data_IF_862817356987
#
_entry.id   IF_862817356987
#
_cell.length_a   1.000
_cell.length_b   1.000
_cell.length_c   1.000
_cell.angle_alpha   90.00
_cell.angle_beta   90.00
_cell.angle_gamma   90.00
#
_symmetry.space_group_name_H-M   'P 1'
#
loop_
_entity.id
_entity.type
_entity.pdbx_description
1 polymer ?
#
# COMPACT_ATOMS: atom_id res chain seq x y z
N UNK A 1 8.78 7.91 3.05
CA UNK A 1 8.14 8.78 3.35
C UNK A 1 6.96 9.00 2.28
N UNK A 2 5.50 9.98 2.07
CA UNK A 2 5.01 10.53 0.94
C UNK A 2 5.19 11.46 0.28
N UNK A 3 4.98 12.06 -0.06
CA UNK A 3 5.23 13.43 -1.15
C UNK A 3 4.57 14.47 -0.01
N UNK A 4 5.18 15.75 -0.50
CA UNK A 4 4.67 16.73 0.46
C UNK A 4 3.09 16.92 0.51
N UNK A 5 2.30 17.21 1.79
CA UNK A 5 0.87 17.50 1.97
C UNK A 5 0.96 18.60 3.27
N UNK A 6 -0.18 19.11 3.16
CA UNK A 6 -0.94 20.14 4.09
C UNK A 6 -2.07 19.66 4.44
N UNK A 7 -2.20 18.47 4.43
CA UNK A 7 -3.45 18.13 5.27
C UNK A 7 -3.15 17.48 6.53
N UNK A 8 -4.70 17.24 7.67
CA UNK A 8 -4.52 16.98 9.15
C UNK A 8 -3.77 16.08 9.52
N UNK A 9 -3.38 14.97 8.42
CA UNK A 9 -2.69 13.91 8.80
C UNK A 9 -1.09 13.82 8.21
N UNK A 10 -0.55 15.05 8.38
CA UNK A 10 0.57 16.03 8.07
C UNK A 10 1.59 15.31 9.15
N UNK A 11 2.55 14.44 8.48
CA UNK A 11 3.62 14.33 9.15
C UNK A 11 4.75 15.20 9.24
N UNK A 12 5.40 15.69 10.53
CA UNK A 12 6.30 16.84 10.36
C UNK A 12 7.74 16.13 10.76
N UNK A 13 9.05 16.15 9.85
CA UNK A 13 10.05 15.48 10.07
C UNK A 13 10.92 16.31 10.36
N UNK A 14 12.11 16.70 11.22
CA UNK A 14 12.68 17.91 11.43
C UNK A 14 14.24 17.28 10.23
N UNK A 15 14.50 18.60 9.29
CA UNK A 15 15.21 18.73 8.66
C UNK A 15 16.95 18.27 9.08
N UNK A 16 17.49 18.22 10.45
CA UNK A 16 18.19 17.63 10.72
C UNK A 16 18.44 16.52 10.67
N UNK A 17 17.44 15.07 10.67
CA UNK A 17 17.08 13.75 10.65
C UNK A 17 17.75 13.43 9.26
N UNK A 18 17.55 14.47 8.11
CA UNK A 18 17.96 13.64 6.96
C UNK A 18 19.34 14.30 6.90
N UNK A 19 20.03 15.64 7.10
CA UNK A 19 21.22 16.00 7.74
C UNK A 19 22.01 14.67 8.26
N UNK A 20 21.89 13.78 9.46
CA UNK A 20 22.39 13.01 10.08
C UNK A 20 22.09 11.48 9.08
N UNK A 21 21.15 11.53 8.88
CA UNK A 21 21.39 9.72 7.85
C UNK A 21 22.18 9.80 6.95
N UNK A 22 22.33 11.34 5.98
CA UNK A 22 22.58 11.30 4.43
C UNK A 22 21.65 11.40 3.39
N UNK A 23 20.35 11.03 4.08
CA UNK A 23 19.23 11.31 3.13
C UNK A 23 18.75 12.38 2.44
N UNK A 24 19.37 13.57 2.43
CA UNK A 24 19.03 15.07 2.02
C UNK A 24 18.98 14.77 0.25
N UNK A 25 19.80 14.02 -0.48
CA UNK A 25 19.00 13.96 -1.76
C UNK A 25 17.83 13.32 -1.75
N UNK A 26 17.31 12.42 -0.90
CA UNK A 26 15.94 12.12 -1.04
C UNK A 26 14.82 12.87 -1.16
N UNK A 27 14.99 14.10 -0.38
CA UNK A 27 13.83 15.31 0.05
C UNK A 27 14.38 16.72 -1.23
N UNK A 28 15.83 16.82 -1.84
CA UNK A 28 16.18 17.54 -2.82
C UNK A 28 15.52 17.00 -3.78
N UNK A 29 15.66 15.41 -4.50
CA UNK A 29 14.91 15.28 -5.18
C UNK A 29 13.29 14.89 -5.92
N UNK A 30 12.79 15.22 -4.38
CA UNK A 30 11.79 15.08 -4.61
C UNK A 30 11.04 16.44 -4.38
N UNK A 31 11.93 17.64 -4.52
CA UNK A 31 10.93 18.70 -4.14
C UNK A 31 10.94 19.92 -2.71
N UNK A 32 11.00 18.62 -1.90
CA UNK A 32 10.31 19.05 -0.73
C UNK A 32 10.93 20.18 0.05
N UNK A 33 12.06 20.88 -0.51
CA UNK A 33 12.84 21.61 0.01
C UNK A 33 12.39 22.96 -0.23
N UNK A 34 11.31 23.24 -1.02
CA UNK A 34 10.50 24.15 -1.09
C UNK A 34 9.35 24.74 -0.34
N UNK A 35 8.95 23.61 0.15
CA UNK A 35 8.17 22.89 1.05
C UNK A 35 8.39 23.35 2.42
N UNK A 36 9.55 23.87 3.06
CA UNK A 36 10.26 23.85 4.80
C UNK A 36 8.93 24.96 5.72
N UNK A 37 8.20 23.92 6.58
CA UNK A 37 7.58 24.70 7.45
C UNK A 37 8.46 24.75 8.98
N UNK A 38 8.38 26.04 9.53
CA UNK A 38 8.89 26.26 10.45
C UNK A 38 8.55 26.08 11.76
N UNK A 39 9.02 25.61 12.43
CA UNK A 39 8.12 24.91 13.75
C UNK A 39 8.92 25.28 14.70
N UNK A 40 8.50 26.22 16.16
CA UNK A 40 9.34 26.51 17.18
C UNK A 40 8.92 25.59 18.09
N UNK A 41 10.05 24.89 18.44
CA UNK A 41 10.55 23.71 19.54
C UNK A 41 11.16 24.71 20.56
N UNK A 42 10.81 24.42 21.48
CA UNK A 42 11.86 25.09 22.88
C UNK A 42 12.38 26.18 22.58
N UNK A 43 11.53 27.41 22.28
CA UNK A 43 12.06 28.76 21.78
C UNK A 43 13.44 29.38 20.91
N UNK A 44 13.25 27.67 19.96
CA UNK A 44 14.31 27.39 18.69
C UNK A 44 13.44 27.31 17.54
N UNK A 45 13.20 28.29 16.59
CA UNK A 45 12.71 27.67 14.96
C UNK A 45 13.60 26.91 14.61
N UNK A 46 12.90 25.89 14.24
CA UNK A 46 13.70 24.75 13.32
C UNK A 46 13.28 24.37 11.84
N UNK A 47 13.51 24.13 10.84
CA UNK A 47 13.17 23.51 9.93
C UNK A 47 12.34 22.38 9.80
N UNK A 48 11.40 22.04 9.44
CA UNK A 48 10.47 20.82 8.93
C UNK A 48 9.93 20.64 7.70
N UNK A 49 9.75 19.69 7.71
CA UNK A 49 9.02 19.04 6.08
C UNK A 49 8.01 18.53 6.60
N UNK A 50 6.99 18.61 5.55
CA UNK A 50 5.84 18.22 5.71
C UNK A 50 5.35 17.13 4.87
N UNK A 51 5.11 15.98 5.08
CA UNK A 51 4.73 14.50 4.36
C UNK A 51 3.85 13.60 4.43
N UNK A 52 2.93 13.09 3.54
CA UNK A 52 2.26 12.09 3.97
C UNK A 52 2.67 10.93 4.44
N UNK A 53 2.09 10.34 5.70
CA UNK A 53 2.63 9.32 6.63
C UNK A 53 2.07 8.01 5.92
N UNK A 54 2.91 7.17 4.78
CA UNK A 54 2.24 7.04 3.53
C UNK A 54 2.12 4.96 4.87
N UNK A 55 3.03 5.21 5.50
CA UNK A 55 2.83 4.05 6.96
C UNK A 55 1.70 3.36 7.90
N UNK A 56 0.73 4.94 7.96
CA UNK A 56 -0.59 5.09 8.61
C UNK A 56 -1.46 4.71 7.59
N UNK A 57 -1.03 4.92 6.23
CA UNK A 57 -2.32 4.74 5.44
C UNK A 57 -2.27 3.20 4.70
N UNK A 58 -0.71 2.96 4.76
CA UNK A 58 -0.55 1.24 4.99
C UNK A 58 -1.30 0.26 6.01
N UNK A 59 -0.87 1.02 7.12
CA UNK A 59 -1.72 0.16 8.47
C UNK A 59 -3.14 0.47 8.55
N UNK A 60 -3.94 1.13 7.85
CA UNK A 60 -5.59 1.78 7.59
C UNK A 60 -5.38 0.77 6.79
N UNK A 61 -5.21 0.51 5.31
CA UNK A 61 -5.75 -0.05 4.47
C UNK A 61 -5.80 -1.74 5.22
N UNK A 62 -4.54 -1.96 5.41
CA UNK A 62 -4.18 -3.39 6.06
C UNK A 62 -5.51 -4.13 7.17
N UNK A 63 -5.92 -3.33 8.10
CA UNK A 63 -6.83 -3.28 8.92
C UNK A 63 -7.84 -3.35 8.38
N UNK A 64 -8.33 -2.79 6.98
CA UNK A 64 -9.77 -3.08 6.15
C UNK A 64 -9.65 -4.04 5.33
N UNK A 65 -8.13 -4.49 5.11
CA UNK A 65 -8.45 -5.44 4.47
C UNK A 65 -8.71 -7.33 5.34
N UNK A 66 -8.09 -6.87 6.50
CA UNK A 66 -8.16 -8.24 7.30
C UNK A 66 -9.69 -8.01 7.65
N UNK A 67 -10.30 -6.92 7.79
CA UNK A 67 -11.73 -6.81 8.28
C UNK A 67 -12.98 -7.33 7.30
N UNK A 68 -12.55 -7.07 5.84
CA UNK A 68 -13.23 -7.86 4.73
C UNK A 68 -13.14 -9.12 5.34
N UNK A 69 -11.86 -9.79 5.06
CA UNK A 69 -11.21 -11.30 5.11
C UNK A 69 -12.51 -12.00 6.34
N UNK A 70 -12.53 -11.23 7.79
CA UNK A 70 -12.75 -11.37 8.67
C UNK A 70 -14.37 -11.47 8.46
N UNK A 71 -15.22 -10.88 8.19
CA UNK A 71 -16.43 -10.85 7.70
C UNK A 71 -17.11 -12.06 6.54
N UNK A 72 -15.88 -12.37 5.71
CA UNK A 72 -16.14 -13.22 4.37
C UNK A 72 -15.72 -14.10 4.63
N UNK A 73 -15.04 -14.75 5.59
CA UNK A 73 -14.27 -15.67 6.02
C UNK A 73 -15.73 -17.02 6.31
N UNK A 74 -16.84 -16.31 6.55
CA UNK A 74 -17.94 -17.42 6.70
C UNK A 74 -18.43 -18.01 5.43
N UNK A 75 -18.33 -17.35 4.14
CA UNK A 75 -19.06 -17.46 2.81
C UNK A 75 -18.28 -18.09 2.37
N UNK A 76 -16.42 -18.14 2.50
CA UNK A 76 -15.55 -18.99 1.48
C UNK A 76 -16.18 -20.50 0.87
N UNK A 77 -15.95 -20.24 -0.61
CA UNK A 77 -16.54 -21.38 -1.01
C UNK A 77 -15.49 -22.73 -1.53
N UNK A 78 -13.92 -21.89 -1.15
CA UNK A 78 -12.58 -23.15 -1.48
C UNK A 78 -11.54 -22.90 -0.75
N UNK A 79 -11.24 -23.47 -0.45
CA UNK A 79 -9.64 -23.35 0.58
C UNK A 79 -8.59 -22.58 -0.10
N UNK A 80 -8.13 -21.70 0.53
CA UNK A 80 -7.38 -20.95 -0.70
C UNK A 80 -8.09 -19.59 -0.82
N UNK A 81 -9.27 -19.10 -0.98
CA UNK A 81 -10.01 -18.13 -1.39
C UNK A 81 -9.47 -16.57 -0.38
N UNK A 82 -9.63 -17.13 0.82
CA UNK A 82 -9.05 -15.40 2.04
C UNK A 82 -7.88 -15.55 1.30
N UNK A 83 -6.77 -16.43 1.00
CA UNK A 83 -5.69 -15.73 0.85
C UNK A 83 -5.71 -15.00 -0.86
N UNK A 84 -6.29 -15.56 -1.42
CA UNK A 84 -7.09 -14.74 -3.03
C UNK A 84 -6.57 -13.39 -2.65
N UNK A 85 -8.11 -13.12 -1.84
CA UNK A 85 -8.66 -11.71 -1.07
C UNK A 85 -7.96 -11.00 -0.49
N UNK A 86 -6.52 -11.57 0.25
CA UNK A 86 -5.87 -11.18 1.10
C UNK A 86 -5.02 -10.39 -0.57
N UNK A 87 -4.32 -11.12 -0.92
CA UNK A 87 -3.10 -10.49 -2.29
C UNK A 87 -3.93 -10.13 -3.06
N UNK A 88 -5.09 -9.69 -3.20
CA UNK A 88 -5.61 -8.73 -4.13
C UNK A 88 -5.65 -7.72 -3.18
N UNK A 89 -6.75 -7.67 -2.07
CA UNK A 89 -6.66 -6.56 -1.16
C UNK A 89 -5.47 -5.71 -1.48
N UNK A 90 -3.95 -6.83 -0.87
CA UNK A 90 -2.68 -6.02 -0.12
C UNK A 90 -2.32 -5.79 -1.66
N UNK A 91 -2.35 -5.88 -2.52
CA UNK A 91 -1.94 -5.55 -4.05
C UNK A 91 -2.63 -4.64 -4.39
N UNK A 92 -3.58 -4.34 -4.33
CA UNK A 92 -4.39 -2.85 -4.53
C UNK A 92 -4.13 -1.92 -3.30
N UNK A 93 -4.38 -2.18 -2.47
CA UNK A 93 -3.57 -1.09 -1.46
C UNK A 93 -2.29 -0.62 -1.84
N UNK A 94 -1.02 -1.60 -1.79
CA UNK A 94 0.35 -1.50 -2.30
C UNK A 94 0.64 -0.60 -3.47
N UNK A 95 -0.19 -0.79 -4.39
CA UNK A 95 -0.11 -0.24 -5.95
C UNK A 95 -0.30 1.05 -5.29
N UNK A 96 -1.61 1.75 -4.71
CA UNK A 96 -1.71 3.03 -4.76
C UNK A 96 -0.85 3.72 -3.71
N UNK A 97 -0.51 3.22 -2.48
CA UNK A 97 0.75 3.72 -1.30
C UNK A 97 2.12 4.25 -2.12
N UNK A 98 2.26 3.19 -3.14
CA UNK A 98 3.74 3.12 -3.75
C UNK A 98 3.76 4.32 -4.92
N UNK A 99 2.81 4.87 -5.40
CA UNK A 99 2.38 5.86 -5.83
C UNK A 99 2.30 7.18 -5.36
N UNK A 100 2.35 7.01 -3.78
CA UNK A 100 2.51 8.62 -3.33
C UNK A 100 3.74 8.55 -2.42
N UNK A 101 4.88 7.80 -2.54
CA UNK A 101 6.12 7.39 -2.13
C UNK A 101 6.73 8.00 -3.38
N UNK A 102 7.91 8.80 -2.63
CA UNK A 102 9.04 10.25 -3.24
C UNK A 102 10.40 8.72 -3.41
N UNK A 103 10.57 7.37 -2.83
CA UNK A 103 11.64 7.08 -2.97
C UNK A 103 11.25 5.64 -3.66
N UNK A 104 10.75 5.42 -4.71
CA UNK A 104 10.36 4.35 -5.49
C UNK A 104 11.66 3.83 -6.58
N UNK A 105 11.50 2.88 -6.76
CA UNK A 105 12.33 1.91 -7.76
C UNK A 105 11.94 2.03 -8.66
N UNK A 106 11.87 2.80 -9.84
CA UNK A 106 11.70 3.00 -10.79
C UNK A 106 12.29 2.02 -11.83
N UNK A 107 12.07 1.61 -12.75
CA UNK A 107 11.99 0.97 -14.01
C UNK A 107 12.93 1.53 -15.17
N UNK A 108 14.08 2.05 -14.92
CA UNK A 108 14.79 3.53 -15.58
C UNK A 108 14.04 4.48 -15.59
N UNK A 109 13.76 5.04 -16.82
CA UNK A 109 13.35 6.35 -16.98
C UNK A 109 11.82 6.65 -17.38
N UNK A 110 10.95 5.18 -16.96
CA UNK A 110 9.27 4.58 -17.31
C UNK A 110 8.70 5.35 -15.97
N UNK A 111 9.38 5.94 -15.05
CA UNK A 111 8.17 6.43 -14.30
C UNK A 111 7.68 5.12 -13.39
N UNK A 112 7.38 3.94 -14.45
CA UNK A 112 7.11 3.12 -13.35
C UNK A 112 7.42 2.00 -12.16
N UNK A 113 7.08 2.13 -10.92
CA UNK A 113 7.64 1.52 -10.22
C UNK A 113 7.85 0.25 -9.85
N UNK A 114 8.59 -0.53 -9.76
CA UNK A 114 8.78 -2.13 -10.26
C UNK A 114 8.06 -2.76 -9.11
N UNK A 115 7.52 -2.14 -7.91
CA UNK A 115 6.52 -2.53 -6.94
C UNK A 115 5.31 -2.64 -7.58
N UNK A 116 5.08 -1.54 -7.94
CA UNK A 116 3.66 -1.41 -9.14
C UNK A 116 3.49 -2.42 -10.12
N UNK A 117 4.08 -2.92 -10.90
CA UNK A 117 4.34 -3.95 -11.84
C UNK A 117 3.73 -5.55 -10.86
N UNK A 118 4.54 -5.60 -10.12
CA UNK A 118 4.89 -6.67 -9.44
C UNK A 118 3.25 -7.20 -8.45
N UNK A 119 2.60 -5.43 -8.20
CA UNK A 119 1.07 -6.04 -7.50
C UNK A 119 0.37 -5.99 -8.36
N UNK A 120 0.42 -5.65 -9.66
CA UNK A 120 -0.35 -5.85 -10.69
C UNK A 120 -0.77 -6.96 -11.12
N UNK A 121 0.85 -8.22 -11.00
CA UNK A 121 0.67 -9.49 -11.53
C UNK A 121 0.30 -10.42 -10.16
N UNK A 122 0.35 -10.19 -9.20
CA UNK A 122 -0.08 -10.61 -7.88
C UNK A 122 -1.86 -10.14 -8.10
N UNK A 123 -2.22 -9.25 -8.16
CA UNK A 123 -3.68 -8.88 -8.09
C UNK A 123 -4.48 -9.76 -9.31
N UNK A 124 -3.84 -9.80 -10.45
CA UNK A 124 -4.56 -10.41 -11.69
C UNK A 124 -4.46 -12.18 -11.40
N UNK A 125 -3.40 -12.68 -10.90
CA UNK A 125 -3.11 -14.04 -10.95
C UNK A 125 -4.21 -14.31 -9.71
N UNK A 126 -4.49 -13.67 -8.41
CA UNK A 126 -5.11 -13.68 -7.57
C UNK A 126 -6.91 -13.97 -8.16
N UNK A 127 -6.77 -13.23 -8.64
CA UNK A 127 -8.47 -12.72 -9.31
C UNK A 127 -8.10 -13.68 -10.25
N UNK A 128 -7.90 -14.23 -11.41
CA UNK A 128 -7.81 -15.50 -12.36
C UNK A 128 -8.31 -16.84 -11.46
N UNK A 129 -7.23 -16.93 -10.42
CA UNK A 129 -7.37 -18.05 -9.39
C UNK A 129 -8.38 -18.27 -8.80
N UNK A 130 -8.95 -17.18 -8.21
CA UNK A 130 -9.48 -17.14 -8.03
C UNK A 130 -11.27 -17.55 -8.67
N UNK A 131 -11.40 -16.74 -9.55
CA UNK A 131 -12.67 -17.43 -10.86
C UNK A 131 -12.35 -18.59 -10.94
N UNK A 132 -10.92 -19.28 -11.47
CA UNK A 132 -11.13 -20.53 -11.71
C UNK A 132 -11.40 -21.64 -10.82
N UNK A 133 -11.07 -21.09 -9.82
CA UNK A 133 -11.65 -22.44 -8.61
C UNK A 133 -12.93 -22.09 -8.17
N UNK A 134 -12.93 -20.72 -7.94
CA UNK A 134 -15.01 -20.93 -7.89
C UNK A 134 -15.69 -21.61 -8.91
N UNK A 135 -15.07 -21.39 -10.58
CA UNK A 135 -16.19 -22.03 -11.27
C UNK A 135 -16.00 -23.74 -11.44
N UNK A 136 -14.95 -24.05 -10.75
CA UNK A 136 -14.53 -25.67 -10.68
C UNK A 136 -15.56 -25.70 -9.68
N UNK A 137 -15.41 -25.30 -8.33
CA UNK A 137 -16.01 -25.47 -6.89
C UNK A 137 -17.77 -25.49 -7.28
N UNK A 138 -18.56 -24.39 -8.23
CA UNK A 138 -19.34 -24.45 -9.05
C UNK A 138 -19.63 -25.90 -9.55
N UNK A 139 -19.12 -26.49 -10.33
CA UNK A 139 -19.07 -27.46 -11.24
C UNK A 139 -19.46 -28.55 -10.61
N UNK A 140 -18.33 -29.02 -9.26
CA UNK A 140 -18.56 -29.77 -8.91
C UNK A 140 -19.56 -30.67 -7.79
N UNK A 141 -20.31 -29.00 -7.43
CA UNK A 141 -21.45 -28.71 -6.61
C UNK A 141 -22.60 -29.24 -7.41
N UNK A 142 -22.66 -29.16 -8.25
CA UNK A 142 -23.62 -30.00 -9.33
C UNK A 142 -24.33 -31.02 -9.43
N UNK A 143 -23.17 -31.78 -9.07
CA UNK A 143 -23.92 -33.10 -9.00
C UNK A 143 -24.32 -33.62 -7.77
N UNK A 144 -25.37 -34.43 -7.31
CA UNK A 144 -26.46 -34.88 -6.10
C UNK A 144 -25.86 -36.08 -5.95
N UNK A 145 -24.76 -36.50 -4.64
CA UNK A 145 -24.65 -37.10 -4.21
C UNK A 145 -25.82 -38.04 -3.93
N UNK A 146 -26.47 -38.74 -4.81
CA UNK A 146 -27.44 -40.51 -4.05
C UNK A 146 -26.93 -40.26 -2.83
N UNK A 147 -27.00 -40.43 -1.88
CA UNK A 147 -26.35 -41.12 -0.72
C UNK A 147 -28.20 -41.83 -0.45
N UNK A 148 -27.62 -43.30 -1.10
CA UNK A 148 -28.85 -44.45 -0.57
C UNK A 148 -28.03 -44.75 0.86
#
# INVERSE_FOLDING_TARGET
FGGYTDGPLAMQIPLGYFEQTGRLSEITGAGLMDHLVSVDVGGQTLPYIQVHPTFLYEGLWNCLVLLVIFLYRKHKKFDGELLCLYLMGYGLGRFFIEGLRVDQLQIGDTGIAVTQVVCVCVFAGSLITMIVKRRKAAAAGGTPEKQC
#
